data_IF_114372564844
#
_entry.id   IF_114372564844
#
_cell.length_a   1.000
_cell.length_b   1.000
_cell.length_c   1.000
_cell.angle_alpha   90.00
_cell.angle_beta   90.00
_cell.angle_gamma   90.00
#
_symmetry.space_group_name_H-M   'P 1'
#
loop_
_entity.id
_entity.type
_entity.pdbx_description
1 polymer ?
#
# COMPACT_ATOMS: atom_id res chain seq x y z
N UNK A 1 3.16 -20.83 -4.06
CA UNK A 1 1.79 -20.06 -5.01
C UNK A 1 0.52 -21.21 -5.18
N UNK A 2 -0.69 -20.47 -4.75
CA UNK A 2 -1.82 -20.79 -5.30
C UNK A 2 -1.94 -20.43 -6.58
N UNK A 3 -2.59 -22.03 -7.52
CA UNK A 3 -2.65 -21.51 -8.89
C UNK A 3 -4.13 -21.60 -9.03
N UNK A 4 -4.94 -22.41 -8.02
CA UNK A 4 -6.22 -22.73 -8.96
C UNK A 4 -7.07 -22.80 -7.68
N UNK A 5 -8.28 -22.67 -8.19
CA UNK A 5 -9.80 -23.19 -6.93
C UNK A 5 -10.95 -24.11 -7.26
N UNK A 6 -11.13 -25.08 -6.78
CA UNK A 6 -11.57 -25.99 -7.51
C UNK A 6 -13.21 -26.21 -7.17
N UNK A 7 -14.01 -25.45 -7.77
CA UNK A 7 -15.40 -25.35 -7.09
C UNK A 7 -16.04 -26.51 -7.76
N UNK A 8 -16.91 -27.56 -6.39
CA UNK A 8 -17.68 -28.67 -6.72
C UNK A 8 -19.53 -28.25 -7.47
N UNK A 9 -20.20 -29.13 -7.74
CA UNK A 9 -21.01 -28.89 -8.21
C UNK A 9 -22.46 -27.79 -7.50
N UNK A 10 -22.08 -28.14 -6.34
CA UNK A 10 -22.99 -27.02 -5.02
C UNK A 10 -22.01 -25.46 -5.17
N UNK A 11 -20.85 -25.08 -6.11
CA UNK A 11 -20.27 -24.20 -5.71
C UNK A 11 -19.10 -23.25 -4.90
N UNK A 12 -19.43 -24.44 -4.10
CA UNK A 12 -18.50 -24.58 -2.69
C UNK A 12 -16.94 -24.66 -3.39
N UNK A 13 -15.53 -24.79 -2.45
CA UNK A 13 -14.67 -24.90 -2.92
C UNK A 13 -14.47 -26.32 -2.62
N UNK A 14 -14.27 -27.14 -3.29
CA UNK A 14 -13.56 -28.61 -3.01
C UNK A 14 -12.12 -28.50 -2.97
N UNK A 15 -11.40 -28.44 -3.56
CA UNK A 15 -10.07 -28.23 -3.37
C UNK A 15 -9.58 -26.90 -4.05
N UNK A 16 -7.81 -26.70 -4.03
CA UNK A 16 -6.71 -26.21 -4.30
C UNK A 16 -5.93 -26.48 -4.86
N UNK A 17 -5.15 -26.39 -5.60
CA UNK A 17 -3.94 -26.33 -6.25
C UNK A 17 -2.89 -25.09 -6.19
N UNK A 18 -1.81 -25.75 -5.35
CA UNK A 18 -0.78 -24.79 -5.56
C UNK A 18 0.54 -25.34 -5.81
N UNK A 19 1.74 -24.91 -6.03
CA UNK A 19 3.20 -24.86 -5.96
C UNK A 19 3.95 -24.40 -4.66
N UNK A 20 4.75 -25.32 -4.38
CA UNK A 20 5.61 -25.26 -3.58
C UNK A 20 7.30 -25.98 -4.38
N UNK A 21 8.09 -24.47 -4.32
CA UNK A 21 9.30 -25.01 -5.40
C UNK A 21 8.64 -25.07 -6.52
N UNK A 22 8.82 -26.33 -7.21
CA UNK A 22 9.13 -27.27 -8.76
C UNK A 22 7.64 -27.95 -8.75
N UNK A 23 7.03 -28.39 -7.65
CA UNK A 23 5.82 -29.47 -7.33
C UNK A 23 4.89 -28.96 -7.06
N UNK A 24 3.81 -29.18 -7.84
CA UNK A 24 2.59 -28.94 -7.45
C UNK A 24 1.79 -29.83 -6.68
N UNK A 25 0.70 -29.37 -5.39
CA UNK A 25 0.17 -30.18 -4.70
C UNK A 25 -1.22 -29.98 -5.27
N UNK A 26 -2.31 -30.99 -4.39
CA UNK A 26 -3.76 -30.72 -4.13
C UNK A 26 -3.97 -30.89 -3.22
N UNK A 27 -4.81 -30.34 -2.71
CA UNK A 27 -5.79 -30.37 -0.96
C UNK A 27 -6.76 -29.98 -1.07
N UNK A 28 -7.80 -31.17 -0.96
CA UNK A 28 -9.02 -31.25 -0.10
C UNK A 28 -9.87 -30.24 0.67
N UNK A 29 -10.37 -29.33 1.18
CA UNK A 29 -10.61 -28.54 1.77
C UNK A 29 -12.03 -28.48 1.75
N UNK A 30 -12.96 -28.46 2.96
CA UNK A 30 -14.21 -28.11 3.30
C UNK A 30 -14.44 -26.57 2.88
N UNK A 31 -13.44 -26.00 4.25
CA UNK A 31 -13.07 -24.52 4.19
C UNK A 31 -12.40 -23.81 3.60
N UNK A 32 -12.23 -22.46 3.00
CA UNK A 32 -11.18 -21.69 2.30
C UNK A 32 -10.90 -20.36 2.97
N UNK A 33 -10.30 -19.93 3.24
CA UNK A 33 -10.02 -18.79 3.63
C UNK A 33 -9.15 -18.10 2.58
N UNK A 34 -9.35 -16.52 1.79
CA UNK A 34 -8.41 -16.41 0.70
C UNK A 34 -8.01 -14.92 1.52
N UNK A 35 -6.69 -14.99 2.36
CA UNK A 35 -6.06 -13.75 2.74
C UNK A 35 -4.72 -13.24 1.85
N UNK A 36 -5.08 -13.13 0.76
CA UNK A 36 -3.77 -12.75 -0.25
C UNK A 36 -3.91 -11.59 -0.43
N UNK A 37 -4.41 -10.22 0.60
CA UNK A 37 -4.52 -8.96 0.25
C UNK A 37 -5.05 -8.54 -0.74
N UNK A 38 -5.23 -7.40 -0.92
CA UNK A 38 -6.22 -6.42 -1.81
C UNK A 38 -6.13 -6.65 -3.62
N UNK A 39 -4.96 -6.65 -3.64
CA UNK A 39 -3.97 -6.89 -5.40
C UNK A 39 -4.89 -8.91 -5.47
N UNK A 40 -3.55 -9.63 -4.64
CA UNK A 40 -3.91 -10.62 -5.32
C UNK A 40 -5.51 -11.96 -5.06
N UNK A 41 -6.15 -11.41 -3.76
CA UNK A 41 -7.44 -11.95 -4.10
C UNK A 41 -8.33 -12.26 -4.75
N UNK A 42 -8.43 -10.54 -5.30
CA UNK A 42 -9.50 -10.50 -6.81
C UNK A 42 -8.97 -10.95 -8.13
N UNK A 43 -7.39 -10.91 -7.90
CA UNK A 43 -6.61 -11.40 -8.98
C UNK A 43 -7.00 -13.32 -9.33
N UNK A 44 -6.89 -14.14 -8.34
CA UNK A 44 -7.01 -14.71 -8.33
C UNK A 44 -8.49 -15.39 -8.40
N UNK A 45 -9.29 -14.71 -8.22
CA UNK A 45 -11.20 -15.14 -8.31
C UNK A 45 -11.27 -15.20 -9.37
N UNK A 46 -10.46 -13.77 -10.36
CA UNK A 46 -10.97 -13.50 -11.40
C UNK A 46 -9.97 -14.44 -12.61
N UNK A 47 -9.24 -15.08 -12.22
CA UNK A 47 -8.13 -15.81 -13.23
C UNK A 47 -8.53 -17.13 -12.80
N UNK A 48 -9.53 -17.86 -11.76
CA UNK A 48 -10.46 -19.02 -12.21
C UNK A 48 -11.58 -18.74 -12.76
N UNK A 49 -11.64 -18.37 -14.20
CA UNK A 49 -12.96 -18.47 -15.46
C UNK A 49 -13.19 -20.09 -15.36
N UNK A 50 -14.12 -20.29 -15.62
CA UNK A 50 -14.81 -21.12 -16.49
C UNK A 50 -16.13 -21.47 -16.92
N UNK A 51 -16.93 -22.37 -17.89
CA UNK A 51 -17.82 -22.51 -18.25
C UNK A 51 -19.15 -22.16 -17.25
N UNK A 52 -18.68 -22.45 -16.41
CA UNK A 52 -19.86 -22.03 -15.10
C UNK A 52 -19.68 -20.77 -14.32
N UNK A 53 -18.73 -20.15 -14.17
CA UNK A 53 -18.13 -18.88 -13.90
C UNK A 53 -17.40 -18.12 -14.69
N UNK A 54 -17.72 -17.58 -16.08
CA UNK A 54 -17.00 -17.10 -16.92
C UNK A 54 -16.40 -15.75 -16.82
N UNK A 55 -17.29 -15.27 -15.33
CA UNK A 55 -16.57 -13.81 -15.12
C UNK A 55 -15.58 -14.44 -13.53
N UNK A 56 -14.86 -15.35 -13.82
CA UNK A 56 -14.65 -15.57 -12.53
C UNK A 56 -15.21 -16.17 -11.52
N UNK A 57 -14.45 -16.25 -10.05
CA UNK A 57 -15.11 -17.23 -9.04
C UNK A 57 -15.64 -16.43 -8.20
N UNK A 58 -16.86 -16.32 -6.93
CA UNK A 58 -17.34 -15.32 -6.51
C UNK A 58 -18.02 -13.87 -7.42
N UNK A 59 -18.03 -14.43 -8.78
CA UNK A 59 -18.00 -12.62 -9.08
C UNK A 59 -19.40 -12.78 -10.20
N UNK A 60 -20.17 -13.24 -9.55
CA UNK A 60 -21.78 -12.93 -10.75
C UNK A 60 -22.58 -11.64 -10.55
N UNK A 61 -21.94 -10.81 -9.40
CA UNK A 61 -21.92 -8.99 -9.46
C UNK A 61 -21.26 -8.97 -10.34
N UNK A 62 -20.62 -9.03 -10.93
CA UNK A 62 -19.00 -8.32 -11.48
C UNK A 62 -18.32 -7.50 -10.23
N UNK A 63 -18.36 -7.45 -9.14
CA UNK A 63 -17.71 -6.70 -8.22
C UNK A 63 -16.44 -7.13 -7.50
N UNK A 64 -16.03 -8.56 -7.93
CA UNK A 64 -14.29 -8.61 -7.64
C UNK A 64 -13.71 -7.72 -8.20
N UNK A 65 -12.65 -7.54 -7.62
CA UNK A 65 -11.34 -6.39 -8.59
C UNK A 65 -11.92 -5.21 -8.50
N UNK A 66 -13.31 -4.69 -8.04
CA UNK A 66 -13.90 -2.97 -8.38
C UNK A 66 -13.21 -2.35 -7.10
N UNK A 67 -13.55 -0.92 -7.84
CA UNK A 67 -13.58 0.11 -6.26
C UNK A 67 -12.13 -0.68 -5.62
N UNK A 68 -11.21 -0.43 -6.04
CA UNK A 68 -9.96 -0.73 -5.63
C UNK A 68 -9.16 0.62 -4.96
N UNK A 69 -9.05 1.05 -3.45
CA UNK A 69 -8.98 1.93 -2.78
C UNK A 69 -7.39 1.64 -2.16
N UNK A 70 -6.67 2.71 -2.23
CA UNK A 70 -5.37 3.19 -0.98
C UNK A 70 -5.70 4.14 -0.47
N UNK A 71 -4.48 4.43 0.58
CA UNK A 71 -4.52 5.24 1.23
C UNK A 71 -3.64 6.47 0.46
N UNK A 72 -3.76 7.86 0.59
CA UNK A 72 -3.08 8.94 -0.34
C UNK A 72 -1.90 8.88 0.48
N UNK A 73 -1.03 9.28 0.49
CA UNK A 73 0.14 9.55 1.61
C UNK A 73 0.89 10.95 0.86
N UNK A 74 1.08 11.79 1.43
CA UNK A 74 2.06 13.16 0.76
C UNK A 74 3.10 13.49 1.84
N UNK A 75 3.49 14.40 1.69
CA UNK A 75 4.90 14.63 2.69
C UNK A 75 4.97 16.10 2.32
N UNK A 76 5.81 16.52 3.25
CA UNK A 76 6.50 18.36 3.35
C UNK A 76 7.50 18.03 4.30
N UNK A 77 8.80 18.60 3.29
CA UNK A 77 9.62 19.19 4.32
C UNK A 77 10.49 20.10 4.37
N UNK A 78 10.61 20.59 5.09
CA UNK A 78 11.14 21.89 5.54
C UNK A 78 12.68 22.16 6.34
N UNK A 79 13.81 22.86 6.31
CA UNK A 79 14.53 23.03 7.37
C UNK A 79 13.91 24.19 8.24
N UNK A 80 14.25 24.03 9.76
CA UNK A 80 14.12 25.15 10.30
C UNK A 80 15.29 25.37 11.32
N UNK A 81 16.04 26.55 11.07
CA UNK A 81 17.49 26.30 11.75
C UNK A 81 17.18 26.25 13.17
N UNK A 82 16.56 26.49 14.12
CA UNK A 82 16.23 26.73 15.50
C UNK A 82 15.78 25.32 16.00
N UNK A 83 15.40 24.32 14.73
CA UNK A 83 14.90 22.84 15.27
C UNK A 83 16.34 22.13 15.16
N UNK A 84 16.87 21.77 16.33
CA UNK A 84 18.16 20.40 16.76
C UNK A 84 17.21 19.44 16.93
N UNK A 85 18.40 18.61 16.22
CA UNK A 85 18.18 16.38 16.81
C UNK A 85 16.57 15.83 16.12
N UNK A 86 16.39 16.95 15.17
CA UNK A 86 14.68 16.85 14.37
C UNK A 86 14.94 14.56 14.24
N UNK A 87 16.30 14.34 13.55
CA UNK A 87 16.25 12.65 13.73
C UNK A 87 16.35 11.42 15.00
N UNK A 88 15.84 12.35 16.31
CA UNK A 88 15.95 11.91 16.94
C UNK A 88 14.80 11.71 17.58
N UNK A 89 14.17 10.40 18.27
CA UNK A 89 12.82 10.26 18.66
C UNK A 89 12.12 9.20 18.13
N UNK A 90 10.64 9.00 18.69
CA UNK A 90 10.38 7.18 17.58
C UNK A 90 9.43 8.54 17.06
N UNK A 91 9.52 7.24 15.50
CA UNK A 91 8.83 7.18 14.54
C UNK A 91 7.18 7.86 14.87
N UNK A 92 6.57 8.67 14.02
CA UNK A 92 5.63 9.19 14.30
C UNK A 92 5.19 9.40 15.99
N UNK A 93 6.13 10.24 16.56
CA UNK A 93 5.68 10.68 17.83
C UNK A 93 4.45 11.74 17.88
N UNK A 94 4.13 12.30 17.06
CA UNK A 94 3.34 12.98 17.14
C UNK A 94 1.85 12.91 16.01
N UNK A 95 0.69 12.76 16.67
CA UNK A 95 -0.50 12.86 15.19
C UNK A 95 -1.57 13.23 15.63
N UNK A 96 -1.92 14.28 14.69
CA UNK A 96 -3.03 14.68 15.06
C UNK A 96 -4.00 14.60 14.15
N UNK A 97 -5.28 14.30 14.82
CA UNK A 97 -6.92 13.49 14.39
C UNK A 97 -7.60 14.80 13.91
N UNK A 98 -7.38 15.71 14.24
CA UNK A 98 -8.48 16.97 14.16
C UNK A 98 -9.14 17.19 12.60
N UNK A 99 -8.54 16.94 11.86
CA UNK A 99 -8.73 16.82 10.20
C UNK A 99 -9.28 15.53 9.50
N UNK A 100 -9.24 14.77 11.08
CA UNK A 100 -10.13 13.25 10.27
C UNK A 100 -11.18 12.74 10.36
N UNK A 101 -12.17 12.56 8.89
CA UNK A 101 -13.38 12.19 9.50
C UNK A 101 -13.98 13.01 8.22
N UNK A 102 -15.73 13.14 8.19
CA UNK A 102 -16.43 14.20 7.03
C UNK A 102 -16.22 15.44 7.48
N UNK A 103 -16.12 15.90 8.60
CA UNK A 103 -16.39 17.13 9.01
C UNK A 103 -15.30 17.68 9.48
N UNK A 104 -13.97 17.24 8.96
CA UNK A 104 -12.48 17.40 9.77
C UNK A 104 -11.69 19.19 8.47
N UNK A 105 -12.67 19.00 7.72
CA UNK A 105 -11.72 19.66 6.30
C UNK A 105 -13.42 19.83 5.10
N UNK A 106 -13.63 21.04 5.19
CA UNK A 106 -14.50 21.58 4.24
C UNK A 106 -14.56 20.94 2.75
N UNK A 107 -15.98 20.53 2.35
CA UNK A 107 -15.35 20.15 0.97
C UNK A 107 -14.78 18.92 1.00
N UNK A 108 -14.47 18.18 1.91
CA UNK A 108 -13.58 16.76 2.22
C UNK A 108 -13.77 16.06 2.25
N UNK A 109 -14.20 14.42 1.52
CA UNK A 109 -14.65 13.86 2.17
C UNK A 109 -13.57 13.12 2.63
N UNK A 110 -14.02 11.86 3.98
CA UNK A 110 -12.70 11.37 4.50
C UNK A 110 -11.70 12.05 5.64
N UNK A 111 -11.49 13.24 4.94
CA UNK A 111 -10.27 14.10 5.87
C UNK A 111 -9.11 13.46 5.36
N UNK A 112 -8.23 13.50 6.42
CA UNK A 112 -6.89 13.32 6.52
C UNK A 112 -6.06 13.30 8.05
N UNK A 113 -5.23 12.63 8.35
CA UNK A 113 -4.72 13.17 9.40
C UNK A 113 -2.96 13.32 9.21
N UNK A 114 -2.42 14.18 10.19
CA UNK A 114 -0.62 15.08 10.37
C UNK A 114 -0.16 14.05 11.30
N UNK A 115 0.85 13.54 11.17
CA UNK A 115 2.20 13.06 11.81
C UNK A 115 3.57 13.81 11.47
N UNK A 116 4.49 13.40 12.19
CA UNK A 116 5.76 13.55 11.51
C UNK A 116 6.01 12.53 11.05
N UNK A 117 7.01 12.89 10.04
CA UNK A 117 7.79 11.79 8.79
C UNK A 117 8.56 11.38 8.28
N UNK A 118 9.37 11.73 9.10
CA UNK A 118 11.23 12.35 9.32
C UNK A 118 11.79 10.91 8.72
N UNK A 119 11.19 9.89 9.76
CA UNK A 119 11.69 8.65 9.81
C UNK A 119 10.83 8.37 8.16
N UNK A 120 9.59 7.86 7.54
CA UNK A 120 8.94 7.51 6.57
C UNK A 120 9.43 7.98 5.35
N UNK A 121 10.06 9.58 5.44
CA UNK A 121 10.97 9.51 4.40
C UNK A 121 12.15 8.86 4.54
N UNK A 122 13.10 8.83 5.15
CA UNK A 122 14.39 8.21 5.13
C UNK A 122 15.51 9.33 5.45
N UNK A 123 14.74 10.18 6.20
CA UNK A 123 15.79 11.46 6.62
C UNK A 123 16.14 11.44 8.08
N UNK A 124 16.51 10.38 8.48
CA UNK A 124 16.91 9.78 10.03
C UNK A 124 18.07 9.48 10.38
N UNK A 125 18.51 9.27 8.72
CA UNK A 125 20.56 8.69 8.67
C UNK A 125 20.61 9.93 7.65
N UNK A 126 22.65 10.41 8.33
CA UNK A 126 22.92 11.62 7.76
C UNK A 126 23.18 10.97 6.27
N UNK A 127 23.55 9.80 5.64
CA UNK A 127 23.49 9.12 4.27
C UNK A 127 22.39 9.49 3.49
N UNK A 128 21.59 9.34 4.03
CA UNK A 128 19.97 9.14 3.46
C UNK A 128 19.44 10.34 3.23
N UNK A 129 19.42 11.55 4.06
CA UNK A 129 19.95 12.75 4.09
C UNK A 129 20.24 13.82 3.10
N UNK A 130 21.98 13.47 2.89
CA UNK A 130 22.65 13.33 2.42
C UNK A 130 22.53 13.38 0.86
N UNK A 131 21.65 12.44 0.46
CA UNK A 131 21.75 11.72 -1.05
C UNK A 131 20.43 12.20 -1.63
N UNK A 132 19.06 12.62 -0.58
CA UNK A 132 17.87 13.23 -0.60
C UNK A 132 17.90 14.93 -0.64
N UNK A 133 18.28 15.54 0.32
CA UNK A 133 18.41 16.90 0.23
C UNK A 133 19.76 17.81 0.02
N UNK A 134 20.68 17.18 0.35
CA UNK A 134 21.75 18.58 0.43
C UNK A 134 22.44 18.01 -1.29
N UNK A 135 22.36 19.35 -1.74
CA UNK A 135 22.87 19.05 -3.06
C UNK A 135 24.58 19.27 -3.40
N UNK A 136 25.03 18.85 -4.51
CA UNK A 136 26.62 18.98 -4.07
C UNK A 136 27.99 17.62 -3.89
N UNK A 137 28.75 17.66 -4.28
CA UNK A 137 29.89 16.72 -3.87
C UNK A 137 30.83 17.39 -3.04
N UNK A 138 31.85 16.18 -2.53
CA UNK A 138 32.86 16.60 -1.55
C UNK A 138 32.99 17.45 -0.72
N UNK A 139 33.54 18.67 -0.43
CA UNK A 139 33.56 19.22 0.73
C UNK A 139 31.94 19.92 0.76
N UNK A 140 31.24 20.60 -0.10
CA UNK A 140 30.30 21.60 0.16
C UNK A 140 29.44 20.17 0.54
N UNK A 141 29.81 19.21 -0.17
CA UNK A 141 28.37 18.40 0.88
C UNK A 141 28.24 18.27 1.89
N UNK A 142 29.80 17.72 2.76
CA UNK A 142 30.24 17.48 4.02
C UNK A 142 29.53 18.51 4.92
N UNK A 143 29.91 20.12 4.34
CA UNK A 143 29.07 20.91 5.17
C UNK A 143 27.78 21.40 5.17
N UNK A 144 27.29 20.92 3.90
CA UNK A 144 25.56 20.91 3.82
C UNK A 144 24.82 20.02 4.56
N UNK A 145 25.31 18.36 4.88
CA UNK A 145 24.93 17.75 5.80
C UNK A 145 25.34 18.12 7.16
N UNK A 146 26.46 18.94 7.50
CA UNK A 146 27.10 19.19 8.61
C UNK A 146 26.22 20.13 9.74
N UNK A 147 25.48 21.56 8.55
CA UNK A 147 24.66 22.48 8.53
C UNK A 147 23.23 22.15 8.70
N UNK A 148 22.82 20.69 8.13
CA UNK A 148 21.73 21.00 7.84
C UNK A 148 21.13 19.26 8.75
N UNK A 149 21.75 18.56 8.61
CA UNK A 149 21.12 17.30 9.22
C UNK A 149 20.90 17.46 10.96
N UNK A 150 19.34 17.07 11.09
CA UNK A 150 18.83 17.20 12.08
C UNK A 150 18.30 18.65 12.39
N UNK A 151 18.08 19.35 11.19
CA UNK A 151 17.11 20.55 11.38
C UNK A 151 16.04 20.49 10.52
N UNK A 152 15.04 19.28 10.00
CA UNK A 152 14.76 18.69 9.52
C UNK A 152 13.28 18.51 9.69
N UNK A 153 12.58 19.62 9.74
CA UNK A 153 11.05 19.19 10.19
C UNK A 153 10.02 18.59 8.54
N UNK A 154 9.46 17.18 8.59
CA UNK A 154 8.90 16.52 8.40
C UNK A 154 7.62 16.43 8.68
N UNK A 155 6.51 17.07 7.51
CA UNK A 155 4.88 16.98 7.98
C UNK A 155 4.45 15.56 7.15
N UNK A 156 3.55 14.54 7.26
CA UNK A 156 3.26 13.35 6.66
C UNK A 156 1.81 13.78 6.74
N UNK A 157 0.80 13.20 5.60
CA UNK A 157 -0.70 13.14 5.91
C UNK A 157 -0.93 11.99 4.98
N UNK A 158 -2.02 11.00 5.85
CA UNK A 158 -2.63 9.98 4.94
C UNK A 158 -4.08 10.57 5.04
N UNK A 159 -4.60 10.88 3.58
CA UNK A 159 -5.62 11.21 3.27
C UNK A 159 -6.41 9.61 2.97
N UNK A 160 -7.91 9.73 2.45
CA UNK A 160 -8.48 8.89 1.63
C UNK A 160 -8.62 9.03 0.10
N UNK A 161 -8.80 7.36 -0.50
CA UNK A 161 -9.33 7.50 -1.68
C UNK A 161 -10.45 6.53 -1.69
N UNK A 162 -11.14 7.43 -2.45
CA UNK A 162 -12.64 7.05 -2.61
C UNK A 162 -13.01 5.92 -3.35
N UNK A 163 -13.81 5.50 -3.47
CA UNK A 163 -14.11 4.20 -4.14
C UNK A 163 -14.70 5.04 -5.89
N UNK A 164 -14.22 4.11 -6.89
CA UNK A 164 -14.39 4.47 -7.96
C UNK A 164 -14.35 3.27 -9.02
N UNK A 165 -15.32 3.50 -9.88
CA UNK A 165 -15.30 2.04 -11.21
C UNK A 165 -13.97 1.56 -11.72
N UNK A 166 -13.50 2.99 -12.40
CA UNK A 166 -12.25 2.58 -13.24
C UNK A 166 -11.29 2.31 -12.22
N UNK A 167 -11.06 3.28 -11.39
CA UNK A 167 -10.02 2.10 -9.99
C UNK A 167 -10.44 0.57 -10.00
N UNK A 168 -9.58 -0.12 -10.33
CA UNK A 168 -9.87 -1.99 -10.50
C UNK A 168 -8.88 -2.72 -10.54
N UNK A 169 -8.83 -4.06 -9.78
CA UNK A 169 -7.62 -5.23 -10.20
C UNK A 169 -8.58 -5.74 -11.82
N UNK A 170 -7.67 -5.56 -12.62
CA UNK A 170 -7.61 -6.49 -13.96
C UNK A 170 -7.26 -7.47 -13.88
N UNK A 171 -7.27 -8.41 -14.94
CA UNK A 171 -5.79 -9.32 -15.79
C UNK A 171 -5.72 -9.10 -16.78
N UNK A 172 -3.85 -9.07 -17.20
CA UNK A 172 -3.42 -8.44 -18.19
C UNK A 172 -3.53 -9.65 -19.05
N UNK A 173 -4.08 -9.40 -20.13
CA UNK A 173 -4.53 -10.51 -21.58
C UNK A 173 -3.31 -11.17 -21.92
N UNK A 174 -2.21 -10.82 -22.07
CA UNK A 174 -1.28 -10.75 -22.32
C UNK A 174 -0.36 -11.71 -21.81
N UNK A 175 -0.66 -11.65 -20.43
CA UNK A 175 0.09 -12.60 -19.33
C UNK A 175 -0.63 -13.82 -18.67
N UNK A 176 -0.21 -14.90 -19.56
CA UNK A 176 -0.47 -16.32 -18.77
C UNK A 176 0.64 -16.61 -17.74
N UNK A 177 -0.42 -16.69 -16.38
CA UNK A 177 0.28 -17.08 -14.94
C UNK A 177 0.70 -18.84 -15.15
#
# INVERSE_FOLDING_TARGET
RLLRLNPAADGRIASIEYVKGKTAYRVETPVLVLAAGAIQTPRLLLANRSRQYPHGLANSSRQVGRNFMESVFWSSTGIVPDLGNSHVGLPSDAICWDFNGPQGIPDVIGGCRFHSAVQEIGLVGPIAYASRIVKGFGRALKEGVRNQFGHCLSVGAFGEFLPNDESRVDLDPARKD
#
